data_IF_024613038525
#
_entry.id   IF_024613038525
#
_cell.length_a   1.000
_cell.length_b   1.000
_cell.length_c   1.000
_cell.angle_alpha   90.00
_cell.angle_beta   90.00
_cell.angle_gamma   90.00
#
_symmetry.space_group_name_H-M   'P 1'
#
loop_
_entity.id
_entity.type
_entity.pdbx_description
1 polymer ?
#
# COMPACT_ATOMS: atom_id res chain seq x y z
N UNK A 1 -5.27 1.55 12.98
CA UNK A 1 -5.40 -0.18 12.20
C UNK A 1 -3.82 -0.05 11.40
N UNK A 2 -3.36 -1.43 10.93
CA UNK A 2 -2.25 -1.60 10.61
C UNK A 2 -2.33 -1.91 9.77
N UNK A 3 -1.08 -2.52 8.81
CA UNK A 3 -1.23 -2.99 7.29
C UNK A 3 -0.46 -4.08 7.50
N UNK A 4 -0.19 -5.24 6.54
CA UNK A 4 0.37 -6.47 7.37
C UNK A 4 0.12 -7.08 5.28
N UNK A 5 1.42 -7.95 5.77
CA UNK A 5 1.50 -8.65 4.06
C UNK A 5 0.43 -9.74 4.23
N UNK A 6 -0.67 -10.13 3.41
CA UNK A 6 -1.82 -11.05 3.28
C UNK A 6 -1.15 -12.33 3.09
N UNK A 7 -0.14 -12.29 2.39
CA UNK A 7 0.56 -13.52 2.23
C UNK A 7 -0.08 -14.85 3.14
N UNK A 8 -0.27 -16.05 2.36
CA UNK A 8 -0.97 -17.36 3.61
C UNK A 8 0.17 -17.54 4.40
N UNK A 9 1.10 -17.32 3.75
CA UNK A 9 2.16 -17.96 4.68
C UNK A 9 2.79 -17.04 5.98
N UNK A 10 2.27 -15.87 5.93
CA UNK A 10 2.06 -15.04 6.65
C UNK A 10 2.98 -15.24 7.75
N UNK A 11 3.03 -14.37 8.37
CA UNK A 11 3.82 -14.29 9.02
C UNK A 11 4.10 -13.66 9.99
N UNK A 12 4.73 -13.40 10.33
CA UNK A 12 5.31 -12.94 11.27
C UNK A 12 5.29 -11.47 11.89
N UNK A 13 4.00 -10.92 11.66
CA UNK A 13 3.37 -9.96 12.30
C UNK A 13 4.36 -9.19 13.17
N UNK A 14 4.85 -10.20 13.90
CA UNK A 14 5.65 -9.11 14.84
C UNK A 14 6.84 -8.32 14.25
N UNK A 15 6.95 -8.61 13.18
CA UNK A 15 8.26 -7.71 12.78
C UNK A 15 7.91 -6.53 12.17
N UNK A 16 6.41 -6.75 11.74
CA UNK A 16 6.40 -5.28 11.36
C UNK A 16 6.91 -4.95 10.12
N UNK A 17 7.69 -5.82 9.55
CA UNK A 17 7.99 -5.69 8.50
C UNK A 17 8.18 -6.38 7.26
N UNK A 18 7.32 -6.89 5.58
CA UNK A 18 6.97 -7.77 5.10
C UNK A 18 7.98 -7.97 3.92
N UNK A 19 7.59 -9.01 3.19
CA UNK A 19 8.19 -9.05 1.93
C UNK A 19 7.71 -10.40 0.79
N UNK A 20 7.92 -9.76 -0.28
CA UNK A 20 6.69 -10.53 -1.16
C UNK A 20 7.57 -11.67 -1.29
N UNK A 21 6.17 -12.28 -1.87
CA UNK A 21 6.93 -14.10 -1.79
C UNK A 21 6.65 -14.54 -3.32
N UNK A 22 6.37 -13.70 -3.96
CA UNK A 22 5.92 -14.08 -5.76
C UNK A 22 5.90 -13.31 -6.50
N UNK A 23 6.63 -12.10 -6.50
CA UNK A 23 7.40 -10.89 -6.98
C UNK A 23 6.01 -10.04 -6.72
N UNK A 24 5.18 -10.43 -5.96
CA UNK A 24 4.11 -9.42 -6.23
C UNK A 24 4.03 -9.32 -4.72
N UNK A 25 3.39 -7.73 -3.91
CA UNK A 25 3.38 -7.53 -2.83
C UNK A 25 1.68 -8.00 -2.17
N UNK A 26 1.72 -8.81 -1.58
CA UNK A 26 0.25 -8.78 -0.59
C UNK A 26 -0.10 -8.06 0.53
N UNK A 27 -0.71 -7.26 0.67
CA UNK A 27 -0.79 -6.87 2.01
C UNK A 27 -2.16 -6.59 2.66
N UNK A 28 -2.45 -6.93 3.40
CA UNK A 28 -3.84 -6.33 4.15
C UNK A 28 -3.96 -5.68 5.36
N UNK A 29 -5.00 -4.84 5.65
CA UNK A 29 -5.49 -3.93 6.56
C UNK A 29 -6.16 -4.77 8.05
N UNK A 30 -5.18 -4.48 8.48
CA UNK A 30 -5.07 -5.38 10.60
C UNK A 30 -6.84 -5.24 10.85
N UNK A 31 -7.32 -4.10 10.73
CA UNK A 31 -8.63 -3.08 10.96
C UNK A 31 -9.42 -2.74 10.25
N UNK A 32 -10.03 -1.93 10.36
CA UNK A 32 -10.95 -1.30 9.43
C UNK A 32 -10.22 -0.36 8.68
N UNK A 33 -10.76 -0.16 7.81
CA UNK A 33 -9.89 1.26 6.42
C UNK A 33 -10.43 0.37 5.41
N UNK A 34 -9.05 1.27 4.35
CA UNK A 34 -9.49 0.98 2.93
C UNK A 34 -8.18 1.82 2.21
N UNK A 35 -7.42 1.07 1.32
CA UNK A 35 -6.07 1.56 0.48
C UNK A 35 -6.95 2.68 -0.59
N UNK A 36 -6.40 4.09 -0.79
CA UNK A 36 -6.77 4.48 -1.87
C UNK A 36 -6.15 4.61 -3.14
N UNK A 37 -6.93 4.26 -4.05
CA UNK A 37 -6.55 3.87 -5.63
C UNK A 37 -6.30 5.12 -6.73
N UNK A 38 -6.30 5.14 -7.52
CA UNK A 38 -6.14 6.41 -8.64
C UNK A 38 -6.45 6.04 -9.40
N UNK A 39 -7.73 5.57 -9.99
CA UNK A 39 -8.18 5.11 -11.23
C UNK A 39 -8.53 6.11 -12.28
N UNK A 40 -8.70 5.87 -13.53
CA UNK A 40 -8.83 6.70 -14.55
C UNK A 40 -10.40 7.32 -14.13
N UNK A 41 -11.13 6.52 -13.36
CA UNK A 41 -12.32 6.94 -12.86
C UNK A 41 -12.07 8.08 -11.73
N UNK A 42 -11.10 8.28 -11.11
CA UNK A 42 -11.43 8.75 -9.90
C UNK A 42 -11.11 7.84 -9.24
N UNK A 43 -10.86 8.60 -7.92
CA UNK A 43 -10.64 7.98 -6.53
C UNK A 43 -11.35 6.28 -6.02
N UNK A 44 -10.74 5.41 -5.96
CA UNK A 44 -11.55 4.57 -5.51
C UNK A 44 -11.06 3.58 -4.35
N UNK A 45 -11.85 3.02 -3.55
CA UNK A 45 -11.37 2.33 -1.89
C UNK A 45 -11.50 1.21 -2.41
N UNK A 46 -10.57 0.69 -1.51
CA UNK A 46 -10.25 -1.24 -1.51
C UNK A 46 -9.63 -1.68 -0.41
N UNK A 47 -9.78 -2.56 0.57
CA UNK A 47 -9.14 -3.39 1.16
C UNK A 47 -7.66 -4.78 0.29
N UNK A 48 -7.66 -4.56 -0.81
CA UNK A 48 -7.53 -5.42 -1.21
C UNK A 48 -5.96 -4.94 -1.81
N UNK A 49 -4.94 -5.43 -0.97
CA UNK A 49 -3.74 -4.94 -0.92
C UNK A 49 -2.42 -5.80 -2.24
N UNK A 50 -3.11 -6.51 -2.89
CA UNK A 50 -2.39 -7.08 -3.90
C UNK A 50 -1.71 -6.21 -4.40
N UNK A 51 -0.36 -5.51 -4.39
CA UNK A 51 0.09 -4.09 -5.00
C UNK A 51 1.52 -4.84 -6.16
N UNK A 52 1.76 -4.18 -7.36
CA UNK A 52 2.93 -4.69 -7.86
C UNK A 52 2.88 -3.10 -8.35
N UNK A 53 4.97 -2.99 -8.91
CA UNK A 53 5.01 -1.78 -9.65
C UNK A 53 5.14 -1.38 -10.89
N UNK A 54 4.53 -1.15 -11.17
CA UNK A 54 4.34 -0.91 -12.62
C UNK A 54 5.68 -0.32 -13.42
N UNK A 55 5.72 -0.58 -15.01
CA UNK A 55 6.72 -0.11 -16.00
C UNK A 55 7.23 1.25 -15.44
N UNK A 56 6.41 2.05 -14.88
CA UNK A 56 6.90 3.49 -14.77
C UNK A 56 7.45 3.65 -12.94
N UNK A 57 7.84 2.50 -12.28
CA UNK A 57 8.00 2.68 -11.56
C UNK A 57 7.18 2.74 -10.17
N UNK A 58 5.64 2.81 -10.58
CA UNK A 58 4.38 3.19 -9.37
C UNK A 58 3.97 1.73 -8.61
N UNK A 59 3.80 2.07 -7.92
CA UNK A 59 3.30 1.19 -6.93
C UNK A 59 1.47 1.39 -7.59
N UNK A 60 0.88 0.16 -7.61
CA UNK A 60 0.06 -0.15 -8.83
C UNK A 60 -0.76 -1.03 -7.97
N UNK A 61 -2.49 -1.35 -8.27
CA UNK A 61 -3.12 -2.63 -7.96
C UNK A 61 -3.59 -2.76 -9.39
N UNK A 62 -2.63 -3.99 -9.89
CA UNK A 62 -3.11 -4.93 -11.03
C UNK A 62 -3.67 -3.88 -11.99
N UNK A 63 -2.78 -3.05 -12.38
CA UNK A 63 -3.43 -2.35 -13.65
C UNK A 63 -4.48 -1.15 -13.55
N UNK A 64 -4.72 -1.22 -11.93
CA UNK A 64 -6.57 -0.87 -12.34
C UNK A 64 -6.24 0.72 -12.09
N UNK A 65 -4.87 1.17 -11.12
CA UNK A 65 -4.52 2.29 -10.37
C UNK A 65 -3.62 2.39 -9.58
N UNK A 66 -3.31 3.71 -9.50
CA UNK A 66 -1.95 3.91 -8.52
C UNK A 66 -1.85 3.73 -7.36
N UNK A 67 -1.55 3.35 -6.30
CA UNK A 67 -1.58 3.30 -4.95
C UNK A 67 -1.28 4.85 -4.50
N UNK A 68 -2.19 5.48 -3.31
CA UNK A 68 -2.12 6.97 -3.14
C UNK A 68 -0.96 6.85 -2.07
N UNK A 69 0.00 7.52 -1.57
CA UNK A 69 0.69 7.85 -0.40
C UNK A 69 0.11 8.45 0.40
N UNK A 70 0.28 8.87 2.07
CA UNK A 70 -0.18 9.73 2.71
C UNK A 70 -0.45 11.54 2.33
N UNK A 71 0.51 11.64 1.28
CA UNK A 71 0.43 13.24 0.52
C UNK A 71 -0.48 13.06 -0.10
N UNK A 72 -1.37 12.24 -0.30
CA UNK A 72 -1.87 11.55 -1.46
C UNK A 72 -1.86 11.91 -2.96
N UNK A 73 -0.31 11.44 -3.05
CA UNK A 73 0.36 11.33 -4.24
C UNK A 73 0.84 9.93 -4.81
N UNK A 74 1.04 9.39 -5.75
CA UNK A 74 1.51 8.20 -6.19
C UNK A 74 2.51 7.54 -5.61
N UNK A 75 2.56 6.74 -5.19
CA UNK A 75 4.17 6.29 -4.36
C UNK A 75 4.81 5.82 -5.88
N UNK A 76 6.43 6.40 -5.67
CA UNK A 76 7.35 5.98 -6.82
C UNK A 76 8.09 5.25 -6.17
N UNK A 77 8.03 3.86 -6.69
CA UNK A 77 9.03 2.65 -5.57
C UNK A 77 10.09 2.62 -6.76
N UNK A 78 10.25 2.59 -7.99
CA UNK A 78 11.44 2.67 -8.24
C UNK A 78 12.39 1.23 -8.73
N UNK A 79 11.98 0.70 -7.75
CA UNK A 79 12.82 -0.79 -7.12
C UNK A 79 12.03 -1.33 -6.68
N UNK A 80 11.65 -3.03 -7.05
CA UNK A 80 10.97 -4.04 -6.54
C UNK A 80 11.07 -4.55 -5.56
N UNK A 81 12.40 -3.67 -5.08
CA UNK A 81 12.77 -4.79 -3.34
C UNK A 81 12.30 -3.35 -2.21
N UNK A 82 11.41 -3.51 -2.02
CA UNK A 82 10.93 -2.70 -1.32
C UNK A 82 9.97 -3.76 -0.19
N UNK A 83 9.79 -3.00 1.17
CA UNK A 83 8.83 -3.90 1.94
C UNK A 83 8.05 -2.62 2.96
N UNK A 84 6.98 -2.83 3.69
CA UNK A 84 6.40 -2.09 4.25
C UNK A 84 5.77 -2.52 5.37
N UNK A 85 6.26 -1.73 6.68
CA UNK A 85 6.22 -2.03 8.12
C UNK A 85 4.49 -1.99 8.26
N UNK A 86 4.12 -2.23 9.61
CA UNK A 86 3.18 -2.49 9.96
C UNK A 86 2.50 -1.03 10.45
N UNK A 87 3.15 0.03 9.94
CA UNK A 87 2.30 1.31 10.53
C UNK A 87 2.49 1.91 8.76
N UNK A 88 2.28 1.03 7.44
CA UNK A 88 2.33 1.37 5.85
C UNK A 88 3.28 2.15 5.56
N UNK A 89 4.75 2.32 6.25
CA UNK A 89 5.84 2.93 6.55
C UNK A 89 6.76 2.36 5.18
N UNK A 90 6.83 2.60 3.74
CA UNK A 90 7.61 1.87 2.27
C UNK A 90 8.90 2.59 2.47
N UNK A 91 9.61 1.63 2.75
CA UNK A 91 11.01 1.66 2.29
C UNK A 91 11.96 0.80 1.21
N UNK A 92 12.61 0.98 0.71
CA UNK A 92 13.51 0.62 -0.74
C UNK A 92 14.73 0.47 0.13
N UNK A 93 15.40 -0.89 -0.69
CA UNK A 93 16.91 -1.06 -0.66
C UNK A 93 17.85 0.04 -1.27
N UNK A 94 18.41 0.35 -0.84
CA UNK A 94 19.24 1.48 -1.34
C UNK A 94 20.89 0.71 -1.16
N UNK A 95 21.77 1.04 -2.38
CA UNK A 95 23.42 0.89 -2.20
C UNK A 95 24.00 2.24 -1.60
N UNK A 96 24.35 2.10 -0.84
CA UNK A 96 25.03 2.57 0.17
C UNK A 96 26.83 2.99 -0.09
N UNK A 97 26.99 2.82 -1.12
CA UNK A 97 28.49 3.85 -1.70
C UNK A 97 29.40 2.95 -1.95
N UNK A 98 30.75 3.35 -2.28
CA UNK A 98 31.46 2.48 -2.74
C UNK A 98 32.10 1.41 -1.83
N UNK A 99 31.81 1.94 -0.83
CA UNK A 99 32.56 0.63 0.08
C UNK A 99 32.06 -0.20 -0.07
N UNK A 100 30.69 -0.12 -0.29
CA UNK A 100 29.99 -1.56 -1.10
C UNK A 100 29.10 -2.37 0.29
N UNK A 101 29.50 -2.05 1.96
CA UNK A 101 28.99 -2.54 2.87
C UNK A 101 28.48 -2.79 3.02
N UNK A 102 27.46 -1.60 3.08
CA UNK A 102 26.22 -1.92 4.10
C UNK A 102 24.87 -1.88 3.03
N UNK A 103 24.06 -2.16 3.20
CA UNK A 103 22.72 -2.19 2.38
C UNK A 103 21.87 -1.09 3.20
N UNK A 104 21.25 -0.44 2.99
CA UNK A 104 20.68 0.80 3.85
C UNK A 104 19.27 0.19 3.46
N UNK A 105 18.67 1.05 4.31
CA UNK A 105 16.86 1.23 3.55
C UNK A 105 16.36 2.43 3.75
N UNK A 106 15.97 2.98 2.98
CA UNK A 106 15.30 4.93 2.57
C UNK A 106 14.20 4.64 2.41
N UNK A 107 12.91 5.04 3.49
CA UNK A 107 11.67 5.37 3.63
C UNK A 107 11.72 6.45 2.69
N UNK A 108 10.50 6.09 1.71
CA UNK A 108 10.10 6.84 0.58
C UNK A 108 8.40 7.07 0.76
N UNK A 109 7.67 7.02 1.90
CA UNK A 109 6.56 7.03 1.89
C UNK A 109 5.84 6.24 2.80
N UNK A 110 4.45 6.45 2.76
CA UNK A 110 3.61 5.50 3.33
C UNK A 110 2.28 5.42 2.86
N UNK A 111 1.65 4.02 2.91
CA UNK A 111 0.34 4.03 2.15
C UNK A 111 -0.82 4.52 2.59
N UNK A 112 -1.29 5.35 2.27
CA UNK A 112 -3.20 5.98 2.75
C UNK A 112 -3.96 4.96 3.03
N UNK A 113 -4.45 5.42 4.54
CA UNK A 113 -5.24 4.88 4.38
C UNK A 113 -6.59 4.89 5.13
N UNK A 114 -7.77 5.47 4.49
CA UNK A 114 -8.79 6.18 4.89
C UNK A 114 -9.59 5.06 5.73
N UNK A 115 -10.93 5.53 6.40
CA UNK A 115 -12.58 5.04 6.64
C UNK A 115 -13.15 6.19 6.68
N UNK A 116 -13.92 5.56 6.35
CA UNK A 116 -15.89 5.94 6.54
C UNK A 116 -16.87 6.37 7.24
N UNK A 117 -17.82 6.97 7.96
CA UNK A 117 -18.51 6.83 8.76
C UNK A 117 -19.60 5.83 8.63
N UNK A 118 -20.20 5.84 7.10
CA UNK A 118 -21.23 5.17 6.59
C UNK A 118 -20.79 4.04 5.71
N UNK A 119 -20.51 2.79 5.91
CA UNK A 119 -20.03 1.97 4.79
C UNK A 119 -21.99 1.77 3.84
N UNK A 120 -22.71 1.65 4.69
CA UNK A 120 -23.71 1.66 3.47
C UNK A 120 -23.54 2.41 2.48
N UNK A 121 -23.16 4.06 2.42
CA UNK A 121 -22.66 4.51 1.30
C UNK A 121 -21.61 4.14 0.18
N UNK A 122 -21.06 3.02 0.64
CA UNK A 122 -19.95 2.72 -0.22
C UNK A 122 -20.75 1.40 -1.23
N UNK A 123 -20.02 2.15 -2.67
CA UNK A 123 -20.73 1.65 -3.73
C UNK A 123 -19.60 0.56 -4.55
N UNK A 124 -20.17 -0.88 -4.47
CA UNK A 124 -19.23 -1.47 -5.47
C UNK A 124 -18.72 -1.25 -6.29
N UNK A 125 -17.82 -1.20 -6.52
CA UNK A 125 -17.69 -1.27 -8.12
C UNK A 125 -16.66 -2.66 -8.57
N UNK A 126 -15.90 -2.96 -10.02
CA UNK A 126 -15.06 -3.70 -10.38
C UNK A 126 -13.93 -4.18 -9.73
N UNK A 127 -13.62 -5.65 -9.41
CA UNK A 127 -12.15 -5.67 -8.88
C UNK A 127 -12.31 -5.64 -7.44
N UNK A 128 -13.35 -5.57 -6.71
CA UNK A 128 -13.38 -5.59 -5.07
C UNK A 128 -13.04 -4.02 -4.62
N UNK A 129 -13.39 -3.03 -5.50
CA UNK A 129 -13.01 -1.58 -5.64
C UNK A 129 -14.36 -1.03 -5.12
N UNK A 130 -14.16 0.18 -4.31
CA UNK A 130 -15.41 0.66 -3.97
C UNK A 130 -15.14 2.23 -4.39
N UNK A 131 -16.50 2.81 -4.51
CA UNK A 131 -16.43 4.70 -4.89
C UNK A 131 -17.58 4.87 -3.76
N UNK A 132 -17.73 6.21 -3.41
CA UNK A 132 -18.40 6.80 -2.63
C UNK A 132 -18.45 8.24 -2.79
N UNK A 133 -19.47 9.35 -2.29
CA UNK A 133 -19.38 10.39 -2.48
C UNK A 133 -18.95 10.95 -0.39
N UNK A 134 -19.21 10.32 0.35
CA UNK A 134 -19.12 11.11 1.49
C UNK A 134 -17.32 11.08 1.68
N UNK A 135 -17.36 12.01 2.60
CA UNK A 135 -15.76 12.27 3.36
C UNK A 135 -14.97 10.96 3.71
N UNK A 136 -13.58 11.14 3.26
CA UNK A 136 -12.79 9.68 4.07
C UNK A 136 -12.34 10.47 5.37
N UNK A 137 -11.84 9.48 6.20
CA UNK A 137 -11.36 10.10 7.29
C UNK A 137 -9.74 9.45 7.36
N UNK A 138 -8.83 9.98 7.50
CA UNK A 138 -7.84 9.57 7.49
C UNK A 138 -7.32 8.90 8.58
N UNK A 139 -6.93 7.10 8.42
CA UNK A 139 -6.29 6.48 9.54
C UNK A 139 -4.95 6.62 9.78
N UNK A 140 -4.71 7.10 10.99
CA UNK A 140 -3.25 7.42 11.56
C UNK A 140 -2.71 5.83 11.55
N UNK A 141 -1.93 5.66 12.25
CA UNK A 141 -1.31 4.03 12.60
C UNK A 141 -0.12 4.74 13.77
N UNK A 142 -0.60 4.43 14.63
CA UNK A 142 0.36 4.75 15.80
C UNK A 142 1.90 4.02 16.03
#
# INVERSE_FOLDING_TARGET
SKIRTADRTYVNHEQGSYESTDGSNDFALAGSGYFCIDTARGIRYTRNGSFSVDDEGFLTLNGMGRVQGTDGQPIRIENEDFTVDERGVISVSQDLGEDGNEAGMRQIGALRVVDFADYEQLHKEDYGMFSTNQAAEEVENP
#
